data_IF_561473508564
#
_entry.id   IF_561473508564
#
_cell.length_a   1.000
_cell.length_b   1.000
_cell.length_c   1.000
_cell.angle_alpha   90.00
_cell.angle_beta   90.00
_cell.angle_gamma   90.00
#
_symmetry.space_group_name_H-M   'P 1'
#
loop_
_entity.id
_entity.type
_entity.pdbx_description
1 polymer ?
#
# COMPACT_ATOMS: atom_id res chain seq x y z
N UNK A 1 -21.21 12.30 35.94
CA UNK A 1 -22.26 11.94 34.69
C UNK A 1 -21.29 13.30 33.65
N UNK A 2 -20.23 13.83 33.60
CA UNK A 2 -19.97 14.61 32.18
C UNK A 2 -18.52 14.25 31.93
N UNK A 3 -17.85 13.29 31.58
CA UNK A 3 -16.95 12.36 31.49
C UNK A 3 -17.04 11.80 29.99
N UNK A 4 -18.14 11.31 29.27
CA UNK A 4 -18.64 10.88 28.72
C UNK A 4 -18.74 11.61 27.08
N UNK A 5 -18.89 12.47 26.88
CA UNK A 5 -19.16 13.52 25.73
C UNK A 5 -17.93 13.90 25.26
N UNK A 6 -16.80 14.00 25.63
CA UNK A 6 -15.93 14.38 24.28
C UNK A 6 -14.94 13.74 23.39
N UNK A 7 -15.30 11.79 23.86
CA UNK A 7 -14.67 10.76 22.89
C UNK A 7 -15.63 10.83 21.49
N UNK A 8 -16.74 11.53 21.18
CA UNK A 8 -18.11 11.21 20.46
C UNK A 8 -17.30 12.68 19.35
N UNK A 9 -16.28 13.51 19.65
CA UNK A 9 -17.07 14.51 18.40
C UNK A 9 -15.33 14.78 17.28
N UNK A 10 -13.87 13.55 17.74
CA UNK A 10 -12.82 13.21 16.97
C UNK A 10 -13.30 12.68 15.99
N UNK A 11 -14.58 11.93 15.79
CA UNK A 11 -14.62 10.84 14.56
C UNK A 11 -15.02 11.45 13.37
N UNK A 12 -15.67 12.97 13.38
CA UNK A 12 -16.75 13.63 12.24
C UNK A 12 -16.10 14.68 11.56
N UNK A 13 -14.56 14.53 12.04
CA UNK A 13 -13.41 15.37 11.43
C UNK A 13 -12.14 15.38 10.07
N UNK A 14 -12.57 13.93 9.68
CA UNK A 14 -11.89 13.47 8.76
C UNK A 14 -12.23 13.43 7.56
N UNK A 15 -13.28 14.01 6.97
CA UNK A 15 -14.24 14.05 5.93
C UNK A 15 -13.28 15.46 4.97
N UNK A 16 -12.59 16.37 5.30
CA UNK A 16 -12.49 17.18 4.56
C UNK A 16 -10.64 17.19 4.55
N UNK A 17 -10.14 16.94 3.12
CA UNK A 17 -9.21 16.81 2.19
C UNK A 17 -8.07 17.88 2.62
N UNK A 18 -7.32 18.84 3.46
CA UNK A 18 -6.74 18.81 3.01
C UNK A 18 -4.86 18.59 4.18
N UNK A 19 -4.59 18.07 3.96
CA UNK A 19 -2.89 17.61 5.19
C UNK A 19 -2.11 18.69 4.43
N UNK A 20 -1.92 19.77 5.28
CA UNK A 20 -0.61 20.14 5.07
C UNK A 20 0.12 19.51 7.06
N UNK A 21 0.81 19.28 6.99
CA UNK A 21 2.09 18.79 7.57
C UNK A 21 3.00 19.86 8.66
N UNK A 22 2.24 19.75 9.51
CA UNK A 22 3.32 20.59 10.56
C UNK A 22 3.92 19.55 11.32
N UNK A 23 4.95 19.22 11.95
CA UNK A 23 5.83 18.46 12.86
C UNK A 23 6.01 19.86 13.85
N UNK A 24 5.26 19.37 15.52
CA UNK A 24 6.14 20.25 16.17
C UNK A 24 5.15 19.34 17.54
N UNK A 25 6.76 18.71 17.99
CA UNK A 25 6.89 18.49 19.35
C UNK A 25 6.23 18.61 20.37
N UNK A 26 5.28 17.13 21.11
CA UNK A 26 4.88 17.25 22.14
C UNK A 26 5.36 16.12 22.86
N UNK A 27 6.30 16.05 23.87
CA UNK A 27 6.99 15.40 24.70
C UNK A 27 6.16 15.01 26.10
N UNK A 28 6.21 14.03 26.17
CA UNK A 28 5.64 13.66 28.23
C UNK A 28 4.20 13.16 28.30
N UNK A 29 4.21 11.66 28.24
CA UNK A 29 3.48 11.30 29.53
C UNK A 29 1.83 10.24 28.56
N UNK A 30 2.35 9.47 28.44
CA UNK A 30 1.24 7.94 27.87
C UNK A 30 1.08 7.49 28.68
N UNK A 31 0.01 6.73 29.82
CA UNK A 31 -0.39 5.77 30.36
C UNK A 31 -1.01 5.15 29.64
N UNK A 32 -0.35 4.07 28.75
CA UNK A 32 -1.12 3.44 27.87
C UNK A 32 -2.18 2.19 28.67
N UNK A 33 -3.48 2.24 27.98
CA UNK A 33 -4.01 1.40 29.41
C UNK A 33 -4.81 0.55 27.73
N UNK A 34 -3.83 -0.25 27.59
CA UNK A 34 -4.39 -2.08 27.09
C UNK A 34 -5.41 -2.40 27.53
N UNK A 35 -6.80 -1.85 26.32
CA UNK A 35 -7.99 -2.60 26.57
C UNK A 35 -7.65 -3.63 25.84
N UNK A 36 -7.42 -5.23 26.69
CA UNK A 36 -8.07 -6.60 26.00
C UNK A 36 -9.21 -6.77 25.71
N UNK A 37 -9.52 -6.72 24.38
CA UNK A 37 -11.12 -7.41 24.22
C UNK A 37 -10.97 -8.44 23.90
N UNK A 38 -11.29 -9.61 24.71
CA UNK A 38 -11.26 -11.09 24.68
C UNK A 38 -12.71 -11.39 23.66
N UNK A 39 -12.65 -11.96 22.74
CA UNK A 39 -13.42 -12.18 21.79
C UNK A 39 -14.23 -13.87 22.40
N UNK A 40 -14.85 -13.96 23.25
CA UNK A 40 -15.79 -14.98 23.49
C UNK A 40 -16.44 -14.83 22.27
N UNK A 41 -16.66 -16.35 21.51
CA UNK A 41 -17.13 -17.04 20.79
C UNK A 41 -18.72 -17.49 21.46
N UNK A 42 -19.83 -17.58 20.67
CA UNK A 42 -20.24 -18.41 20.98
C UNK A 42 -21.41 -18.28 22.13
N UNK A 43 -22.63 -18.30 21.98
CA UNK A 43 -24.22 -19.06 22.08
C UNK A 43 -25.25 -18.60 21.31
N UNK A 44 -25.80 -19.32 20.76
CA UNK A 44 -27.17 -19.70 20.86
C UNK A 44 -28.25 -19.14 21.19
N UNK A 45 -28.83 -18.25 20.69
CA UNK A 45 -30.59 -17.49 21.00
C UNK A 45 -31.75 -18.82 20.95
N UNK A 46 -31.84 -19.38 21.77
CA UNK A 46 -32.98 -20.21 21.83
C UNK A 46 -33.97 -19.55 21.51
N UNK A 47 -34.84 -20.16 20.53
CA UNK A 47 -36.61 -19.36 20.47
C UNK A 47 -37.54 -19.79 22.23
N UNK A 48 -37.91 -18.96 22.85
CA UNK A 48 -38.48 -18.57 23.96
C UNK A 48 -40.15 -18.84 22.82
N UNK A 49 -40.67 -19.75 22.42
CA UNK A 49 -42.12 -19.50 22.84
C UNK A 49 -42.56 -19.79 23.63
N UNK A 50 -43.26 -18.20 23.87
CA UNK A 50 -44.22 -18.51 24.77
C UNK A 50 -45.49 -18.73 24.42
N UNK A 51 -45.81 -19.65 25.31
CA UNK A 51 -47.55 -20.72 25.32
C UNK A 51 -48.22 -19.75 25.77
N UNK A 52 -49.29 -19.26 25.67
CA UNK A 52 -50.45 -18.75 26.20
C UNK A 52 -51.07 -20.38 26.53
N UNK A 53 -51.15 -20.60 28.03
CA UNK A 53 -51.92 -21.51 28.56
C UNK A 53 -52.53 -20.56 29.73
N UNK A 54 -54.02 -20.24 29.58
CA UNK A 54 -54.49 -19.95 30.60
C UNK A 54 -55.80 -21.19 30.81
N UNK A 55 -55.68 -21.86 32.03
CA UNK A 55 -56.37 -22.91 32.39
C UNK A 55 -56.56 -22.11 33.68
N UNK A 56 -58.07 -21.63 33.65
CA UNK A 56 -58.85 -20.56 34.96
C UNK A 56 -59.34 -22.00 35.96
N UNK A 57 -58.63 -22.15 36.94
CA UNK A 57 -59.06 -23.12 37.94
C UNK A 57 -59.83 -22.02 39.18
N UNK A 58 -61.15 -22.68 39.04
CA UNK A 58 -62.04 -21.79 39.91
C UNK A 58 -62.14 -22.19 40.97
N UNK A 59 -61.77 -21.87 42.51
CA UNK A 59 -61.87 -21.72 43.65
C UNK A 59 -62.32 -20.95 44.68
N UNK A 60 -63.80 -21.31 44.75
CA UNK A 60 -64.61 -20.19 45.44
C UNK A 60 -63.68 -20.36 47.34
N UNK A 61 -63.70 -19.66 47.62
CA UNK A 61 -63.53 -19.05 48.71
C UNK A 61 -64.42 -18.19 49.43
N UNK A 62 -65.62 -18.63 49.69
CA UNK A 62 -66.47 -17.77 50.69
C UNK A 62 -65.95 -17.37 52.21
N UNK A 63 -65.63 -16.34 52.82
CA UNK A 63 -65.69 -15.86 54.29
C UNK A 63 -65.47 -14.42 54.29
N UNK A 64 -66.74 -13.84 54.55
CA UNK A 64 -67.23 -12.50 55.18
C UNK A 64 -66.62 -11.85 56.17
N UNK A 65 -65.72 -10.85 56.13
CA UNK A 65 -65.36 -9.83 56.78
C UNK A 65 -65.41 -8.20 55.66
N UNK A 66 -66.66 -7.90 55.85
CA UNK A 66 -66.89 -6.63 55.92
C UNK A 66 -65.76 -5.53 56.28
N UNK A 67 -64.60 -5.30 55.68
CA UNK A 67 -63.56 -4.12 56.32
C UNK A 67 -64.18 -3.20 55.27
N UNK A 68 -64.74 -2.07 55.60
CA UNK A 68 -65.25 -0.33 55.01
C UNK A 68 -63.80 0.34 54.76
N UNK A 69 -63.25 0.01 54.02
CA UNK A 69 -61.96 0.57 53.52
C UNK A 69 -62.86 1.59 52.29
N UNK A 70 -62.17 2.46 52.67
CA UNK A 70 -63.25 4.04 52.24
C UNK A 70 -62.70 4.37 50.31
N UNK A 71 -63.77 4.12 49.64
CA UNK A 71 -63.32 4.40 48.17
C UNK A 71 -62.50 5.39 47.49
N UNK A 72 -62.23 6.05 48.38
CA UNK A 72 -61.09 7.47 48.06
C UNK A 72 -59.74 6.26 47.98
N UNK A 73 -59.31 5.81 48.74
CA UNK A 73 -57.37 4.89 49.08
C UNK A 73 -57.60 4.19 47.39
N UNK A 74 -58.46 2.73 46.75
CA UNK A 74 -57.98 2.28 45.47
C UNK A 74 -58.30 3.33 44.36
N UNK A 75 -58.69 4.41 44.65
CA UNK A 75 -58.95 5.54 43.42
C UNK A 75 -57.69 6.40 42.84
N UNK A 76 -56.93 6.36 44.08
CA UNK A 76 -55.78 7.23 44.08
C UNK A 76 -54.73 6.08 44.06
N UNK A 77 -54.65 5.10 44.75
CA UNK A 77 -53.66 3.40 44.07
C UNK A 77 -53.72 3.67 42.79
N UNK A 78 -54.84 3.62 42.25
CA UNK A 78 -55.39 2.97 40.54
C UNK A 78 -54.82 4.39 40.21
N UNK A 79 -54.69 5.37 39.98
CA UNK A 79 -54.09 6.86 39.92
C UNK A 79 -52.94 7.00 39.64
N UNK A 80 -51.99 6.22 40.76
CA UNK A 80 -50.82 6.40 40.61
C UNK A 80 -50.08 5.01 40.25
N UNK A 81 -50.82 3.91 40.12
CA UNK A 81 -50.16 3.04 38.81
C UNK A 81 -50.46 3.01 37.30
N UNK A 82 -51.62 4.06 37.60
CA UNK A 82 -51.33 4.96 35.89
C UNK A 82 -50.41 5.13 35.90
N UNK A 83 -49.94 6.46 36.10
CA UNK A 83 -49.06 7.69 36.44
C UNK A 83 -47.50 6.61 36.36
N UNK A 84 -47.25 6.23 37.09
CA UNK A 84 -45.93 4.90 36.76
C UNK A 84 -45.72 4.71 35.45
N UNK A 85 -46.71 3.91 35.36
CA UNK A 85 -46.91 3.44 33.56
C UNK A 85 -46.60 4.55 32.73
N UNK A 86 -47.34 5.23 32.75
CA UNK A 86 -47.24 6.73 31.95
C UNK A 86 -45.48 7.20 31.84
N UNK A 87 -44.91 7.13 32.88
CA UNK A 87 -43.77 7.29 32.91
C UNK A 87 -42.87 6.22 32.68
N UNK A 88 -42.98 5.12 32.89
CA UNK A 88 -42.34 3.81 32.14
C UNK A 88 -42.66 4.09 30.59
N UNK A 89 -43.38 4.23 30.31
CA UNK A 89 -43.69 3.95 28.91
C UNK A 89 -42.91 5.62 28.28
N UNK A 90 -42.95 6.88 28.58
CA UNK A 90 -42.59 7.43 28.31
C UNK A 90 -40.31 7.42 28.34
N UNK A 91 -40.17 6.81 29.00
CA UNK A 91 -38.51 6.20 29.21
C UNK A 91 -38.27 5.00 28.31
N UNK A 92 -39.43 3.96 28.30
CA UNK A 92 -38.75 3.00 27.36
C UNK A 92 -39.35 3.75 25.76
N UNK A 93 -39.70 4.52 25.80
CA UNK A 93 -39.94 4.95 24.42
C UNK A 93 -38.49 6.42 23.95
N UNK A 94 -37.83 6.68 24.77
CA UNK A 94 -36.74 7.58 24.93
C UNK A 94 -35.60 6.50 24.64
N UNK A 95 -35.85 5.34 25.45
CA UNK A 95 -34.54 4.35 25.17
C UNK A 95 -34.12 3.71 24.18
N UNK A 96 -35.83 3.68 23.59
CA UNK A 96 -35.99 3.03 22.04
C UNK A 96 -35.09 3.73 20.94
N UNK A 97 -35.28 5.10 21.52
CA UNK A 97 -35.23 6.46 20.27
C UNK A 97 -33.76 6.46 20.06
N UNK A 98 -32.67 6.51 21.41
CA UNK A 98 -31.15 6.37 21.87
C UNK A 98 -30.72 5.22 21.11
N UNK A 99 -31.27 3.95 21.36
CA UNK A 99 -30.95 2.31 20.61
C UNK A 99 -30.80 2.74 19.41
N UNK A 100 -31.73 3.05 18.81
CA UNK A 100 -31.72 3.33 17.30
C UNK A 100 -30.78 4.23 16.92
N UNK A 101 -30.36 5.32 17.73
CA UNK A 101 -29.21 6.38 17.44
C UNK A 101 -27.95 5.96 16.79
N UNK A 102 -27.76 4.62 18.15
CA UNK A 102 -26.66 4.39 17.59
C UNK A 102 -26.39 3.10 17.19
N UNK A 103 -27.92 2.43 16.59
CA UNK A 103 -27.54 1.39 15.94
C UNK A 103 -27.33 1.64 14.47
N UNK A 104 -27.62 3.36 14.30
CA UNK A 104 -27.43 4.19 13.04
C UNK A 104 -26.21 4.82 12.70
N UNK A 105 -25.65 5.10 13.66
CA UNK A 105 -24.40 5.51 13.99
C UNK A 105 -23.77 4.16 13.95
N UNK A 106 -23.47 3.11 14.13
CA UNK A 106 -22.60 1.97 14.01
C UNK A 106 -22.32 1.52 12.52
N UNK A 107 -23.75 1.49 11.72
CA UNK A 107 -23.83 1.14 10.66
C UNK A 107 -22.94 2.04 9.66
N UNK A 108 -23.06 3.33 9.91
CA UNK A 108 -22.48 4.31 9.28
C UNK A 108 -20.58 4.37 9.80
N UNK A 109 -20.49 3.90 10.50
CA UNK A 109 -19.05 3.68 11.23
C UNK A 109 -18.50 2.33 10.18
N UNK A 110 -19.39 1.32 10.40
CA UNK A 110 -19.26 0.20 9.39
C UNK A 110 -18.75 0.34 7.31
N UNK A 111 -19.43 1.20 7.23
CA UNK A 111 -19.54 1.35 6.04
C UNK A 111 -18.63 2.46 5.59
N UNK A 112 -17.99 3.56 6.63
CA UNK A 112 -17.08 4.32 6.45
C UNK A 112 -15.85 3.42 6.39
N UNK A 113 -15.54 2.72 7.08
CA UNK A 113 -14.48 1.48 7.16
C UNK A 113 -14.06 0.59 5.94
N UNK A 114 -15.56 0.12 5.39
CA UNK A 114 -15.42 -0.73 4.49
C UNK A 114 -14.82 0.07 3.21
N UNK A 115 -15.07 1.32 2.97
CA UNK A 115 -15.00 2.29 1.52
C UNK A 115 -13.47 2.20 1.89
N UNK A 116 -12.98 2.81 3.63
CA UNK A 116 -12.01 3.39 3.67
C UNK A 116 -10.39 2.03 3.06
N UNK A 117 -11.18 0.46 3.18
CA UNK A 117 -10.40 -0.59 2.81
C UNK A 117 -10.39 -0.75 1.42
N UNK A 118 -11.47 -0.48 0.87
CA UNK A 118 -11.54 -0.76 -0.60
C UNK A 118 -11.06 0.25 -1.40
N UNK A 119 -10.72 1.52 -0.84
CA UNK A 119 -9.84 2.48 -1.45
C UNK A 119 -8.29 2.47 -0.86
N UNK A 120 -7.97 1.90 0.25
CA UNK A 120 -6.62 1.11 0.33
C UNK A 120 -6.37 -0.08 -0.91
N UNK A 121 -7.28 -0.79 -1.09
CA UNK A 121 -7.15 -2.07 -2.34
C UNK A 121 -6.92 -1.25 -3.41
N UNK A 122 -7.78 -0.21 -3.86
CA UNK A 122 -7.55 0.56 -5.38
C UNK A 122 -6.24 0.83 -5.49
N UNK A 123 -5.83 1.98 -4.49
CA UNK A 123 -4.31 2.39 -3.90
C UNK A 123 -3.14 1.39 -4.50
N UNK A 124 -3.54 0.50 -3.67
CA UNK A 124 -2.42 -0.49 -3.66
C UNK A 124 -2.35 -1.05 -4.92
N UNK A 125 -3.32 -1.72 -5.84
CA UNK A 125 -3.55 -2.04 -6.50
C UNK A 125 -2.97 -1.40 -8.22
N UNK A 126 -3.03 0.27 -8.28
CA UNK A 126 -2.75 1.53 -8.70
C UNK A 126 -0.80 1.88 -8.35
N UNK A 127 -0.42 1.29 -7.31
CA UNK A 127 0.84 1.35 -7.30
C UNK A 127 1.46 0.34 -7.67
N UNK A 128 1.02 -0.98 -7.97
CA UNK A 128 1.47 -1.60 -8.68
C UNK A 128 1.78 -2.10 -10.33
N UNK A 129 0.34 -1.50 -10.63
CA UNK A 129 0.70 -1.35 -11.60
C UNK A 129 1.48 -0.40 -12.68
N UNK A 130 1.54 0.80 -11.83
CA UNK A 130 2.37 1.77 -11.99
C UNK A 130 4.07 1.66 -11.77
N UNK A 131 3.94 0.65 -10.84
CA UNK A 131 5.78 0.34 -10.94
C UNK A 131 6.08 -0.88 -11.85
N UNK A 132 5.19 -1.94 -12.34
CA UNK A 132 5.05 -2.85 -13.43
C UNK A 132 5.43 -1.86 -14.73
N UNK A 133 4.29 -0.84 -15.18
CA UNK A 133 4.74 -0.05 -16.30
C UNK A 133 5.80 0.41 -16.17
N UNK A 134 6.76 0.98 -15.14
CA UNK A 134 7.83 1.42 -15.19
C UNK A 134 8.76 1.10 -15.24
N UNK A 135 9.07 -0.70 -14.84
CA UNK A 135 9.85 -1.56 -15.08
C UNK A 135 9.79 -1.76 -16.74
N UNK A 136 8.46 -2.04 -16.98
CA UNK A 136 8.71 -2.12 -18.35
C UNK A 136 8.96 -1.19 -19.70
N UNK A 137 8.95 -0.22 -18.98
CA UNK A 137 9.44 0.90 -20.06
C UNK A 137 11.24 0.66 -19.72
N UNK A 138 11.53 0.74 -18.85
CA UNK A 138 12.96 0.42 -17.91
C UNK A 138 13.85 -0.64 -19.09
N UNK A 139 12.70 -1.22 -18.84
CA UNK A 139 13.52 -2.74 -19.51
C UNK A 139 13.41 -2.65 -21.51
N UNK A 140 12.24 -1.74 -21.94
CA UNK A 140 12.10 -1.95 -23.37
C UNK A 140 13.53 -0.29 -23.71
N UNK A 141 13.51 0.36 -22.73
CA UNK A 141 14.83 1.53 -23.18
C UNK A 141 15.84 0.80 -23.18
N UNK A 142 16.41 0.32 -22.10
CA UNK A 142 17.77 -0.90 -22.37
C UNK A 142 18.19 -1.65 -23.33
N UNK A 143 17.00 -2.18 -24.12
CA UNK A 143 16.71 -3.24 -25.26
C UNK A 143 16.76 -2.33 -26.14
N UNK A 144 16.35 -0.67 -26.63
CA UNK A 144 16.35 -0.17 -27.61
C UNK A 144 18.11 0.64 -27.74
N UNK A 145 18.92 0.79 -26.50
CA UNK A 145 20.50 0.99 -26.54
C UNK A 145 21.29 -0.36 -27.34
N UNK A 146 20.63 -1.37 -27.02
CA UNK A 146 21.64 -2.42 -27.16
C UNK A 146 20.97 -2.39 -28.46
N UNK A 147 19.89 -2.17 -29.00
CA UNK A 147 19.54 -2.79 -30.51
C UNK A 147 20.38 -1.75 -31.19
N UNK A 148 19.98 -0.39 -30.95
CA UNK A 148 20.92 0.40 -31.53
C UNK A 148 21.94 0.68 -31.67
N UNK A 149 23.17 -0.51 -30.49
CA UNK A 149 24.44 -0.58 -30.84
C UNK A 149 24.93 -1.92 -31.82
N UNK A 150 24.14 -2.55 -31.73
CA UNK A 150 23.97 -3.78 -33.22
C UNK A 150 24.10 -3.24 -34.24
N UNK A 151 23.32 -2.43 -34.57
CA UNK A 151 23.12 -2.00 -36.34
C UNK A 151 24.76 -1.41 -36.78
N UNK A 152 26.13 -1.22 -35.55
CA UNK A 152 27.33 -0.58 -36.10
C UNK A 152 28.19 -1.44 -35.89
N UNK A 153 27.53 -3.34 -36.08
CA UNK A 153 28.38 -4.49 -36.05
C UNK A 153 28.90 -4.35 -37.13
N UNK A 154 30.38 -4.47 -37.17
CA UNK A 154 31.07 -4.64 -38.91
C UNK A 154 32.20 -3.19 -39.26
N UNK A 155 31.30 -1.80 -38.50
CA UNK A 155 32.15 -0.36 -38.43
C UNK A 155 33.86 -0.95 -37.97
N UNK A 156 34.50 0.16 -38.83
CA UNK A 156 36.02 0.03 -38.10
C UNK A 156 36.43 0.35 -36.62
N UNK A 157 37.02 -0.32 -35.80
CA UNK A 157 38.01 0.11 -34.96
C UNK A 157 38.65 1.57 -34.99
N UNK A 158 38.86 2.76 -34.58
CA UNK A 158 39.93 3.88 -34.75
C UNK A 158 40.04 4.30 -33.50
N UNK A 159 41.46 3.77 -33.14
CA UNK A 159 41.79 4.56 -31.74
C UNK A 159 41.55 6.13 -31.19
N UNK A 160 41.01 6.87 -30.23
CA UNK A 160 40.45 8.09 -29.83
C UNK A 160 39.46 8.39 -30.96
N UNK A 161 38.49 7.22 -31.94
CA UNK A 161 37.41 7.55 -32.50
C UNK A 161 36.39 7.67 -31.60
N UNK A 162 35.00 8.35 -32.14
CA UNK A 162 34.23 8.38 -31.75
C UNK A 162 32.34 8.18 -32.49
N UNK A 163 33.25 8.13 -33.62
CA UNK A 163 32.23 7.98 -35.02
C UNK A 163 31.49 6.58 -35.10
N UNK A 164 30.60 6.20 -34.71
CA UNK A 164 29.63 5.00 -34.95
C UNK A 164 29.84 4.35 -36.44
N UNK A 165 30.12 5.25 -37.79
CA UNK A 165 30.19 4.46 -38.93
C UNK A 165 31.39 4.77 -39.65
N UNK A 166 32.25 5.84 -38.86
CA UNK A 166 33.72 6.05 -39.57
C UNK A 166 34.91 5.18 -38.79
N UNK A 167 34.54 5.22 -37.50
CA UNK A 167 35.59 4.56 -36.56
C UNK A 167 35.23 4.96 -35.09
N UNK A 168 35.42 3.99 -34.49
CA UNK A 168 35.20 4.55 -32.81
C UNK A 168 36.14 3.42 -31.96
N UNK A 169 36.77 3.86 -31.02
CA UNK A 169 37.52 2.96 -29.97
C UNK A 169 36.50 2.16 -28.86
N UNK A 170 36.94 1.66 -28.06
CA UNK A 170 36.09 0.29 -27.28
C UNK A 170 34.64 1.39 -26.32
N UNK A 171 35.32 3.01 -25.27
CA UNK A 171 35.19 3.51 -24.85
C UNK A 171 34.18 4.62 -25.82
N UNK A 172 35.07 4.94 -26.90
CA UNK A 172 34.43 6.21 -27.91
C UNK A 172 32.85 5.44 -28.46
N UNK A 173 32.79 3.90 -29.01
CA UNK A 173 31.88 3.54 -29.05
C UNK A 173 30.55 3.86 -28.38
N UNK A 174 30.75 2.77 -26.76
CA UNK A 174 29.98 3.44 -26.04
C UNK A 174 29.11 4.37 -25.34
N UNK A 175 30.40 5.56 -25.09
CA UNK A 175 29.33 6.59 -25.23
C UNK A 175 29.21 7.29 -26.43
N UNK A 176 29.41 7.03 -27.84
CA UNK A 176 28.21 7.67 -28.43
C UNK A 176 27.10 7.04 -28.72
N UNK A 177 27.15 5.55 -28.75
CA UNK A 177 25.88 4.96 -28.42
C UNK A 177 24.98 5.55 -27.51
N UNK A 178 24.90 5.69 -26.58
CA UNK A 178 24.45 6.11 -24.79
C UNK A 178 24.12 7.69 -25.46
N UNK A 179 25.03 8.86 -25.81
CA UNK A 179 24.39 9.92 -26.26
C UNK A 179 23.11 10.15 -27.02
N UNK A 180 22.83 8.98 -27.90
CA UNK A 180 21.96 8.74 -28.64
C UNK A 180 20.43 8.80 -27.41
N UNK A 181 20.51 8.47 -26.88
CA UNK A 181 19.50 8.40 -25.76
C UNK A 181 19.87 9.08 -24.52
N UNK A 182 20.73 10.26 -24.94
CA UNK A 182 20.51 11.03 -23.59
C UNK A 182 20.84 11.08 -22.15
N UNK A 183 22.32 9.84 -22.86
CA UNK A 183 23.34 9.45 -21.50
C UNK A 183 24.82 10.34 -21.85
N UNK A 184 25.48 11.09 -20.80
CA UNK A 184 26.40 11.66 -20.85
C UNK A 184 27.77 10.57 -20.37
N UNK A 185 28.48 9.70 -21.13
CA UNK A 185 29.47 9.23 -20.62
C UNK A 185 30.56 9.92 -20.82
N UNK A 186 31.71 9.51 -19.39
CA UNK A 186 33.43 9.90 -19.92
C UNK A 186 33.88 9.37 -20.69
N UNK A 187 35.12 9.59 -21.33
CA UNK A 187 35.62 9.44 -22.71
C UNK A 187 35.78 8.00 -22.71
N UNK A 188 37.03 8.11 -21.60
CA UNK A 188 37.98 6.96 -21.49
C UNK A 188 37.10 5.81 -20.27
N UNK A 189 37.18 4.42 -20.75
CA UNK A 189 36.64 3.48 -19.89
C UNK A 189 37.17 3.17 -18.62
N UNK A 190 37.98 3.46 -17.87
CA UNK A 190 38.45 3.80 -16.52
C UNK A 190 37.65 4.59 -15.88
N UNK A 191 37.21 6.09 -16.57
CA UNK A 191 36.50 6.94 -15.71
C UNK A 191 34.85 7.09 -16.28
N UNK A 192 34.52 6.23 -17.16
CA UNK A 192 33.38 5.56 -17.35
C UNK A 192 33.29 4.54 -16.19
N UNK A 193 33.67 3.76 -16.18
CA UNK A 193 33.49 2.57 -14.89
C UNK A 193 32.94 3.43 -13.80
N UNK A 194 34.35 4.57 -13.02
CA UNK A 194 34.30 5.22 -12.07
C UNK A 194 32.51 6.30 -11.95
N UNK A 195 32.32 6.38 -13.01
CA UNK A 195 30.96 7.35 -13.38
C UNK A 195 29.39 6.28 -12.81
N UNK A 196 29.65 5.14 -13.62
CA UNK A 196 28.97 4.33 -13.43
C UNK A 196 28.12 3.77 -11.88
N UNK A 197 27.32 3.24 -11.90
CA UNK A 197 26.34 2.97 -10.69
C UNK A 197 27.61 1.16 -10.99
N UNK A 198 27.35 0.73 -9.91
CA UNK A 198 28.03 -1.16 -9.90
C UNK A 198 27.44 -2.08 -10.06
N UNK A 199 27.55 -2.44 -10.64
CA UNK A 199 26.90 -3.99 -10.30
C UNK A 199 27.58 -5.59 -10.79
N UNK A 200 26.46 -6.03 -9.57
CA UNK A 200 27.18 -7.61 -9.58
C UNK A 200 27.03 -8.47 -11.08
N UNK A 201 28.12 -9.14 -11.30
CA UNK A 201 28.28 -9.51 -13.37
C UNK A 201 27.17 -10.59 -12.62
N UNK A 202 26.04 -11.16 -11.52
CA UNK A 202 25.37 -12.34 -11.68
C UNK A 202 23.89 -11.53 -11.81
N UNK A 203 24.01 -9.57 -11.37
CA UNK A 203 22.90 -9.15 -11.71
C UNK A 203 22.90 -8.19 -12.93
N UNK A 204 24.12 -8.38 -14.25
CA UNK A 204 23.89 -7.88 -15.28
C UNK A 204 22.38 -8.04 -16.17
N UNK A 205 22.36 -6.92 -16.65
CA UNK A 205 21.31 -6.40 -17.62
C UNK A 205 21.83 -5.74 -19.41
N UNK A 206 20.66 -5.86 -19.56
CA UNK A 206 20.77 -5.63 -20.99
C UNK A 206 21.41 -4.07 -21.39
N UNK A 207 21.78 -3.70 -21.73
CA UNK A 207 22.73 -2.45 -21.88
C UNK A 207 23.39 -1.78 -20.59
N UNK A 208 23.82 -2.77 -19.73
CA UNK A 208 25.03 -2.37 -18.60
C UNK A 208 26.40 -2.62 -19.71
N UNK A 209 27.23 -1.73 -19.05
CA UNK A 209 28.60 -1.92 -19.23
C UNK A 209 29.38 -3.22 -18.59
N UNK A 210 30.16 -3.76 -19.99
CA UNK A 210 31.01 -4.53 -18.84
C UNK A 210 32.52 -4.30 -19.21
N UNK A 211 33.46 -4.29 -18.26
CA UNK A 211 34.51 -3.71 -17.85
C UNK A 211 35.95 -4.76 -18.27
N UNK A 212 37.12 -4.87 -18.79
CA UNK A 212 38.18 -5.73 -18.89
C UNK A 212 39.66 -4.74 -18.73
N UNK A 213 40.19 -5.57 -18.16
CA UNK A 213 41.73 -5.80 -18.65
C UNK A 213 42.06 -4.79 -17.12
N UNK A 214 43.58 -5.08 -16.92
CA UNK A 214 44.55 -4.30 -15.72
C UNK A 214 44.11 -2.54 -16.14
N UNK A 215 43.18 -1.99 -15.12
CA UNK A 215 43.37 -0.53 -15.16
C UNK A 215 42.14 -0.26 -15.70
N UNK A 216 41.21 -1.06 -16.11
CA UNK A 216 40.21 -0.95 -17.10
C UNK A 216 40.53 -0.41 -18.22
N UNK A 217 41.13 -0.92 -19.12
CA UNK A 217 41.45 -0.70 -20.37
C UNK A 217 40.44 -0.85 -21.26
N UNK A 218 39.79 -1.72 -21.57
CA UNK A 218 38.63 -1.71 -22.04
C UNK A 218 36.92 -2.17 -21.88
N UNK A 219 36.18 -1.48 -22.64
CA UNK A 219 34.59 -1.47 -22.02
C UNK A 219 33.90 -2.45 -23.17
N UNK A 220 32.96 -2.94 -22.78
CA UNK A 220 31.68 -3.50 -23.70
C UNK A 220 30.16 -3.04 -23.38
N UNK A 221 29.53 -2.97 -24.39
CA UNK A 221 28.19 -3.25 -24.11
C UNK A 221 27.20 -4.39 -24.00
N UNK A 222 26.61 -4.72 -22.69
CA UNK A 222 25.82 -5.90 -22.76
C UNK A 222 24.76 -6.14 -23.29
N UNK A 223 24.32 -6.89 -24.54
CA UNK A 223 23.15 -6.74 -25.27
C UNK A 223 22.14 -8.27 -25.12
N UNK A 224 23.02 -8.97 -23.61
CA UNK A 224 21.80 -10.10 -23.49
C UNK A 224 22.17 -11.48 -24.18
N UNK A 225 21.62 -12.62 -23.36
CA UNK A 225 22.52 -13.39 -23.94
C UNK A 225 23.95 -14.50 -23.86
N UNK A 226 24.62 -13.68 -22.68
CA UNK A 226 25.69 -13.67 -22.62
C UNK A 226 26.59 -12.91 -23.80
N UNK A 227 25.95 -11.92 -24.49
CA UNK A 227 26.86 -11.52 -25.05
C UNK A 227 26.85 -9.93 -25.06
N UNK A 228 28.16 -9.36 -25.77
CA UNK A 228 28.25 -8.48 -25.47
C UNK A 228 29.22 -7.43 -26.84
N UNK A 229 28.85 -6.19 -27.31
CA UNK A 229 28.72 -5.78 -28.36
C UNK A 229 29.88 -4.75 -28.29
N UNK A 230 31.22 -4.30 -29.05
CA UNK A 230 32.31 -3.71 -28.52
C UNK A 230 32.86 -3.28 -29.52
N UNK A 231 33.55 -2.18 -29.98
CA UNK A 231 34.79 -1.58 -30.80
C UNK A 231 35.96 -2.72 -30.50
N UNK A 232 36.23 -3.85 -30.61
CA UNK A 232 37.49 -4.62 -30.35
C UNK A 232 38.44 -4.39 -30.38
N UNK A 233 38.97 -4.31 -31.58
CA UNK A 233 40.46 -3.85 -32.51
C UNK A 233 40.52 -3.61 -33.75
N UNK A 234 41.60 -2.70 -34.18
CA UNK A 234 41.72 -2.73 -35.57
C UNK A 234 41.60 -3.42 -36.51
N UNK A 235 41.91 -4.95 -36.17
CA UNK A 235 41.44 -6.09 -37.26
C UNK A 235 39.91 -6.44 -37.27
N UNK A 236 39.38 -6.08 -36.53
CA UNK A 236 38.17 -6.55 -35.90
C UNK A 236 36.91 -6.09 -36.06
N UNK A 237 37.28 -4.58 -35.75
CA UNK A 237 36.28 -3.29 -35.71
C UNK A 237 35.20 -3.76 -34.36
N UNK A 238 34.01 -3.18 -34.65
CA UNK A 238 33.15 -3.46 -33.94
C UNK A 238 32.62 -4.80 -33.62
N UNK A 239 32.37 -5.53 -32.89
CA UNK A 239 32.00 -6.98 -33.05
C UNK A 239 31.26 -7.43 -31.76
N UNK A 240 30.44 -8.74 -32.34
CA UNK A 240 29.74 -9.14 -30.82
C UNK A 240 30.70 -10.23 -30.37
N UNK A 241 30.61 -10.28 -29.13
CA UNK A 241 31.69 -11.93 -28.67
C UNK A 241 30.97 -12.04 -27.34
N UNK A 242 31.15 -13.32 -27.03
CA UNK A 242 30.84 -13.77 -25.54
C UNK A 242 31.44 -12.79 -24.65
N UNK A 243 30.40 -12.53 -23.35
CA UNK A 243 30.96 -11.06 -22.31
C UNK A 243 32.19 -11.59 -21.27
N UNK A 244 32.61 -12.76 -21.92
CA UNK A 244 33.81 -13.93 -21.02
C UNK A 244 34.70 -13.72 -21.85
N UNK A 245 34.73 -13.63 -23.40
CA UNK A 245 35.74 -13.51 -23.75
C UNK A 245 37.03 -13.42 -23.27
N UNK A 246 37.38 -12.41 -22.89
CA UNK A 246 38.35 -11.93 -21.53
C UNK A 246 37.72 -12.20 -20.39
N UNK A 247 38.56 -11.79 -19.17
CA UNK A 247 37.59 -12.09 -18.10
C UNK A 247 37.01 -10.29 -17.19
N UNK A 248 36.15 -10.65 -17.10
CA UNK A 248 35.50 -9.26 -16.68
C UNK A 248 36.02 -8.79 -15.13
N UNK A 249 36.67 -7.67 -15.41
CA UNK A 249 36.94 -7.16 -13.73
C UNK A 249 35.72 -6.23 -12.90
N UNK A 250 34.66 -6.00 -13.62
CA UNK A 250 33.68 -4.83 -13.32
C UNK A 250 32.40 -4.80 -14.13
N UNK A 251 31.05 -4.52 -13.47
CA UNK A 251 29.63 -4.21 -14.42
C UNK A 251 29.64 -3.06 -14.02
N UNK A 252 29.20 -2.05 -14.88
CA UNK A 252 28.34 -1.07 -14.17
C UNK A 252 27.25 0.02 -15.37
N UNK A 253 26.33 0.40 -14.52
CA UNK A 253 25.05 0.85 -15.28
C UNK A 253 25.16 2.22 -15.01
N UNK A 254 24.39 2.54 -16.56
CA UNK A 254 24.49 4.15 -16.66
C UNK A 254 22.70 3.99 -16.93
N UNK A 255 21.88 3.31 -16.55
CA UNK A 255 20.41 3.12 -16.74
C UNK A 255 19.81 2.88 -15.54
N UNK A 256 19.03 3.64 -15.54
CA UNK A 256 18.27 3.33 -14.18
C UNK A 256 17.01 2.63 -14.18
#
# INVERSE_FOLDING_TARGET
MKKKITAMLLAICCISSTWTVYADDFSSGSSEVEIEITEDEDEDADDVEITDDADADDEMFSDGTESSTSGGDISAMANQIVARAEIQAQEYQELKKEAKKYADAQEVARRAQEMKEETTRIREKALKEAAKRKEEKRVAKRQEVADFAVQFVGNPYVWGGTSLTNGADCSGFVMSVFANFGYELPRVAAAQYSASQKRDLSQMEVGDLVFYGSGISHVALYIGDGKVVHALNSNKGIVITDYNYDTPVGVGSYME
#
